data_IF_908258783738
#
_entry.id   IF_908258783738
#
_cell.length_a   1.000
_cell.length_b   1.000
_cell.length_c   1.000
_cell.angle_alpha   90.00
_cell.angle_beta   90.00
_cell.angle_gamma   90.00
#
_symmetry.space_group_name_H-M   'P 1'
#
loop_
_entity.id
_entity.type
_entity.pdbx_description
1 polymer ?
#
# COMPACT_ATOMS: atom_id res chain seq x y z
N UNK A 1 15.15 39.89 -4.21
CA UNK A 1 14.69 39.72 -5.72
C UNK A 1 14.71 38.37 -5.50
N UNK A 2 15.54 37.40 -5.59
CA UNK A 2 15.36 35.74 -5.10
C UNK A 2 14.14 35.27 -4.58
N UNK A 3 13.83 36.02 -3.68
CA UNK A 3 12.06 35.48 -2.88
C UNK A 3 10.74 36.03 -3.89
N UNK A 4 10.78 36.87 -4.56
CA UNK A 4 10.05 37.23 -5.42
C UNK A 4 10.31 36.72 -7.34
N UNK A 5 10.97 36.11 -7.53
CA UNK A 5 10.83 35.15 -8.72
C UNK A 5 10.71 33.92 -8.20
N UNK A 6 11.07 33.67 -7.08
CA UNK A 6 10.62 32.10 -6.43
C UNK A 6 8.55 32.50 -6.38
N UNK A 7 8.05 33.29 -5.54
CA UNK A 7 7.09 33.60 -5.29
C UNK A 7 6.24 33.78 -6.99
N UNK A 8 7.04 34.05 -8.25
CA UNK A 8 6.24 34.44 -9.54
C UNK A 8 6.58 32.94 -10.21
N UNK A 9 7.11 31.72 -10.06
CA UNK A 9 7.13 30.70 -10.52
C UNK A 9 6.43 29.65 -10.22
N UNK A 10 6.11 30.51 -8.50
CA UNK A 10 5.52 29.46 -7.46
C UNK A 10 4.00 29.73 -7.95
N UNK A 11 3.36 31.09 -8.41
CA UNK A 11 2.75 31.74 -9.24
C UNK A 11 2.08 31.01 -11.31
N UNK A 12 3.14 30.97 -11.28
CA UNK A 12 3.01 30.49 -12.92
C UNK A 12 2.87 29.16 -13.02
N UNK A 13 3.32 28.06 -11.97
CA UNK A 13 3.11 26.91 -11.67
C UNK A 13 1.84 26.67 -11.19
N UNK A 14 1.30 27.13 -10.55
CA UNK A 14 -0.32 26.86 -10.15
C UNK A 14 -0.86 27.35 -11.44
N UNK A 15 -1.05 27.66 -12.13
CA UNK A 15 -1.49 28.23 -13.37
C UNK A 15 -1.51 27.12 -14.25
N UNK A 16 -1.27 26.24 -14.19
CA UNK A 16 -1.11 24.93 -14.99
C UNK A 16 -2.40 24.03 -15.20
N UNK A 17 -3.23 24.26 -16.05
CA UNK A 17 -4.46 23.53 -16.34
C UNK A 17 -3.86 21.89 -16.39
N UNK A 18 -3.95 20.87 -15.66
CA UNK A 18 -4.27 19.87 -16.07
C UNK A 18 -5.25 18.93 -16.14
N UNK A 19 -5.08 17.91 -16.95
CA UNK A 19 -6.28 16.71 -17.42
C UNK A 19 -6.20 15.80 -16.52
N UNK A 20 -7.07 15.32 -15.69
CA UNK A 20 -7.20 14.29 -15.29
C UNK A 20 -7.57 13.11 -16.10
N UNK A 21 -8.50 12.96 -17.54
CA UNK A 21 -8.73 11.89 -18.19
C UNK A 21 -8.53 12.49 -19.77
N UNK A 22 -7.55 12.19 -20.35
CA UNK A 22 -6.70 12.15 -21.28
C UNK A 22 -7.83 11.46 -22.52
N UNK A 23 -7.81 9.96 -21.93
CA UNK A 23 -8.69 9.20 -22.52
C UNK A 23 -9.86 9.59 -23.16
N UNK A 24 -10.51 10.53 -22.22
CA UNK A 24 -12.03 11.02 -23.22
C UNK A 24 -11.37 11.90 -24.01
N UNK A 25 -10.47 12.66 -24.82
CA UNK A 25 -10.19 12.90 -26.05
C UNK A 25 -10.93 12.32 -27.59
N UNK A 26 -10.94 11.07 -27.39
CA UNK A 26 -11.84 9.96 -28.17
C UNK A 26 -13.49 11.02 -28.40
N UNK A 27 -14.06 11.43 -27.19
CA UNK A 27 -14.92 11.73 -27.84
C UNK A 27 -15.55 12.96 -28.47
N UNK A 28 -14.21 14.30 -28.67
CA UNK A 28 -14.11 14.74 -29.60
C UNK A 28 -14.88 14.26 -31.14
N UNK A 29 -14.60 12.85 -31.65
CA UNK A 29 -15.33 12.49 -32.53
C UNK A 29 -16.77 12.72 -32.35
N UNK A 30 -17.48 12.84 -31.41
CA UNK A 30 -19.06 12.91 -31.23
C UNK A 30 -19.37 14.50 -31.84
N UNK A 31 -18.14 15.44 -31.63
CA UNK A 31 -18.89 16.53 -32.28
C UNK A 31 -18.39 16.73 -33.90
N UNK A 32 -17.74 15.58 -34.07
CA UNK A 32 -17.04 15.89 -35.85
C UNK A 32 -18.37 15.25 -36.49
N UNK A 33 -19.06 14.10 -35.91
CA UNK A 33 -20.00 13.50 -36.21
C UNK A 33 -21.23 13.90 -36.06
N UNK A 34 -21.61 14.64 -34.99
CA UNK A 34 -23.14 15.52 -35.51
C UNK A 34 -22.91 16.57 -36.04
N UNK A 35 -21.91 17.75 -36.38
CA UNK A 35 -21.89 18.79 -37.30
C UNK A 35 -22.18 17.71 -38.64
N UNK A 36 -20.70 16.90 -38.86
CA UNK A 36 -21.44 16.16 -39.85
C UNK A 36 -22.99 15.66 -40.70
N UNK A 37 -23.16 15.34 -39.48
CA UNK A 37 -24.96 14.84 -39.53
C UNK A 37 -25.49 15.97 -39.73
N UNK A 38 -25.63 17.07 -39.35
CA UNK A 38 -26.74 18.15 -39.14
C UNK A 38 -26.57 18.20 -41.06
N UNK A 39 -24.64 19.00 -41.45
CA UNK A 39 -24.27 19.20 -42.48
C UNK A 39 -25.00 18.38 -43.67
N UNK A 40 -24.94 16.98 -43.40
CA UNK A 40 -25.72 16.00 -44.63
C UNK A 40 -26.98 16.20 -44.07
N UNK A 41 -27.89 16.32 -43.43
CA UNK A 41 -29.40 16.43 -42.45
C UNK A 41 -29.91 17.31 -43.38
N UNK A 42 -29.13 18.75 -43.33
CA UNK A 42 -29.71 19.88 -44.17
C UNK A 42 -29.66 19.83 -45.33
N UNK A 43 -28.86 19.38 -46.23
CA UNK A 43 -28.71 18.81 -47.45
C UNK A 43 -29.67 18.16 -48.18
N UNK A 44 -29.81 16.84 -47.33
CA UNK A 44 -31.05 15.88 -47.91
C UNK A 44 -32.38 16.69 -47.50
N UNK A 45 -32.61 17.68 -46.10
CA UNK A 45 -33.88 18.34 -45.86
C UNK A 45 -34.11 19.41 -47.12
N UNK A 46 -33.21 19.94 -47.83
CA UNK A 46 -32.94 21.10 -48.93
C UNK A 46 -33.38 20.48 -50.69
N UNK A 47 -32.80 19.12 -50.39
CA UNK A 47 -32.99 18.47 -51.99
C UNK A 47 -34.55 17.46 -51.71
N UNK A 48 -34.65 17.39 -50.53
CA UNK A 48 -36.30 16.50 -50.51
C UNK A 48 -37.39 18.04 -50.65
N UNK A 49 -37.19 19.23 -50.18
CA UNK A 49 -38.17 20.51 -50.20
C UNK A 49 -38.15 20.65 -51.72
N UNK A 50 -37.25 20.11 -52.89
CA UNK A 50 -36.92 20.59 -53.82
C UNK A 50 -37.24 20.10 -55.01
N UNK A 51 -37.72 18.84 -54.43
CA UNK A 51 -38.63 17.85 -55.45
C UNK A 51 -39.90 17.97 -55.11
N UNK A 52 -40.34 18.48 -53.52
CA UNK A 52 -41.87 18.03 -53.46
C UNK A 52 -42.48 19.48 -54.11
N UNK A 53 -41.96 20.64 -53.88
CA UNK A 53 -42.64 21.63 -54.61
C UNK A 53 -42.04 22.87 -55.17
N UNK A 54 -42.49 23.67 -56.06
CA UNK A 54 -41.52 25.16 -56.70
C UNK A 54 -41.07 25.66 -55.87
N UNK A 55 -40.55 26.12 -56.44
CA UNK A 55 -39.12 27.10 -55.00
C UNK A 55 -40.23 28.02 -54.68
N UNK A 56 -40.83 29.50 -55.22
CA UNK A 56 -41.58 30.05 -55.09
C UNK A 56 -42.69 29.67 -53.73
N UNK A 57 -43.58 28.79 -54.39
CA UNK A 57 -44.11 28.36 -53.11
C UNK A 57 -43.31 27.59 -51.64
N UNK A 58 -41.83 26.89 -51.59
CA UNK A 58 -41.16 26.53 -50.70
C UNK A 58 -41.04 28.04 -50.14
N UNK A 59 -40.93 29.12 -50.85
CA UNK A 59 -40.33 30.31 -50.03
C UNK A 59 -41.93 30.82 -49.17
N UNK A 60 -42.58 31.18 -49.69
CA UNK A 60 -43.91 30.89 -49.26
C UNK A 60 -43.74 30.40 -47.58
N UNK A 61 -44.29 29.07 -47.53
CA UNK A 61 -44.67 27.85 -46.68
C UNK A 61 -43.07 28.21 -45.82
N UNK A 62 -42.25 28.32 -46.06
CA UNK A 62 -41.17 28.82 -44.63
C UNK A 62 -41.01 29.98 -44.41
N UNK A 63 -41.66 31.11 -45.27
CA UNK A 63 -41.26 32.74 -44.97
C UNK A 63 -41.44 33.04 -43.03
N UNK A 64 -42.23 31.92 -42.69
CA UNK A 64 -42.37 32.06 -41.16
C UNK A 64 -41.54 31.42 -40.23
N UNK A 65 -40.15 30.50 -41.05
CA UNK A 65 -39.22 30.62 -40.24
C UNK A 65 -37.98 31.56 -39.93
N UNK A 66 -37.51 31.45 -39.33
CA UNK A 66 -36.36 32.44 -38.94
C UNK A 66 -34.86 31.76 -39.47
N UNK A 67 -34.38 31.81 -40.10
CA UNK A 67 -33.46 31.01 -40.71
C UNK A 67 -31.75 31.40 -39.72
N UNK A 68 -32.01 32.45 -39.09
CA UNK A 68 -30.58 32.28 -38.23
C UNK A 68 -31.04 32.15 -36.66
N UNK A 69 -32.31 32.19 -36.16
CA UNK A 69 -32.14 31.35 -34.94
C UNK A 69 -32.34 30.07 -35.19
N UNK A 70 -32.70 29.25 -36.11
CA UNK A 70 -32.42 27.80 -36.34
C UNK A 70 -30.55 27.71 -36.15
N UNK A 71 -29.75 28.61 -37.02
CA UNK A 71 -28.47 28.58 -37.29
C UNK A 71 -27.92 28.37 -35.72
N UNK A 72 -28.70 29.65 -34.84
CA UNK A 72 -28.55 30.26 -33.48
C UNK A 72 -28.48 28.42 -32.57
N UNK A 73 -29.58 28.12 -32.80
CA UNK A 73 -29.44 27.08 -32.21
C UNK A 73 -28.65 25.81 -32.57
N UNK A 74 -28.01 25.43 -33.55
CA UNK A 74 -27.17 24.69 -33.34
C UNK A 74 -25.99 25.10 -33.15
N UNK A 75 -25.53 26.42 -33.12
CA UNK A 75 -24.36 26.84 -32.82
C UNK A 75 -24.40 26.70 -30.96
N UNK A 76 -25.39 26.21 -30.34
CA UNK A 76 -25.70 26.28 -29.13
C UNK A 76 -25.69 25.01 -28.73
N UNK A 77 -26.31 24.18 -29.39
CA UNK A 77 -26.13 22.64 -29.12
C UNK A 77 -24.67 22.33 -29.11
N UNK A 78 -24.03 22.57 -30.62
CA UNK A 78 -22.72 22.26 -30.95
C UNK A 78 -21.55 22.82 -29.78
N UNK A 79 -21.83 24.30 -29.21
CA UNK A 79 -21.46 24.36 -28.56
C UNK A 79 -21.43 24.10 -27.03
N UNK A 80 -22.66 23.56 -26.57
CA UNK A 80 -23.46 22.56 -25.39
C UNK A 80 -22.45 21.16 -25.56
N UNK A 81 -22.30 20.72 -26.30
CA UNK A 81 -21.47 19.52 -26.57
C UNK A 81 -20.10 19.11 -26.07
N UNK A 82 -20.25 20.74 -26.91
CA UNK A 82 -18.05 20.63 -26.84
C UNK A 82 -17.85 21.04 -25.37
N UNK A 83 -18.85 21.91 -24.60
CA UNK A 83 -18.30 22.22 -23.03
C UNK A 83 -18.68 20.75 -22.36
N UNK A 84 -19.43 19.48 -22.41
CA UNK A 84 -19.76 18.72 -21.64
C UNK A 84 -18.59 17.76 -22.37
N UNK A 85 -18.15 17.68 -22.99
CA UNK A 85 -17.11 16.77 -23.84
C UNK A 85 -15.64 17.54 -23.33
N UNK A 86 -15.23 18.57 -23.44
CA UNK A 86 -14.90 19.20 -22.01
C UNK A 86 -14.53 19.33 -20.85
N UNK A 87 -15.69 18.83 -19.97
CA UNK A 87 -15.81 18.66 -18.60
C UNK A 87 -15.54 16.83 -17.81
N UNK A 88 -15.51 15.98 -19.51
CA UNK A 88 -15.47 15.02 -19.16
C UNK A 88 -13.73 14.87 -19.44
N UNK A 89 -13.39 15.63 -19.90
CA UNK A 89 -11.73 16.02 -19.86
C UNK A 89 -10.92 16.40 -18.13
N UNK A 90 -11.77 16.17 -17.02
CA UNK A 90 -11.94 16.57 -15.92
C UNK A 90 -10.81 17.76 -15.50
N UNK A 91 -10.46 18.84 -16.25
CA UNK A 91 -9.92 19.88 -15.81
C UNK A 91 -9.46 20.39 -14.61
N UNK A 92 -8.62 20.47 -13.92
CA UNK A 92 -8.25 20.66 -13.06
C UNK A 92 -7.20 21.70 -12.74
N UNK A 93 -7.63 22.76 -11.78
CA UNK A 93 -6.44 24.02 -11.59
C UNK A 93 -6.49 23.96 -10.09
N UNK A 94 -5.86 25.09 -9.57
CA UNK A 94 -5.52 24.58 -8.20
C UNK A 94 -5.14 23.58 -7.64
N UNK A 95 -4.43 23.52 -6.14
CA UNK A 95 -4.12 22.07 -5.65
C UNK A 95 -4.36 22.69 -3.93
N UNK A 96 -4.56 21.74 -3.08
CA UNK A 96 -4.81 21.91 -1.82
C UNK A 96 -3.51 20.97 -1.07
N UNK A 97 -2.92 20.89 0.12
CA UNK A 97 -2.34 20.04 0.70
C UNK A 97 -2.85 19.44 1.51
N UNK A 98 -3.32 17.69 1.41
CA UNK A 98 -4.26 17.04 2.33
C UNK A 98 -3.46 16.17 2.68
N UNK A 99 -3.40 16.58 3.94
CA UNK A 99 -2.70 15.63 5.09
C UNK A 99 -2.81 14.25 4.95
N UNK A 100 -2.11 13.19 4.19
CA UNK A 100 -2.33 11.78 4.00
C UNK A 100 -2.15 11.24 5.43
N UNK A 101 -3.21 11.11 6.53
CA UNK A 101 -2.66 10.36 7.79
C UNK A 101 -2.64 8.99 7.64
N UNK A 102 -1.38 8.29 7.76
CA UNK A 102 -1.07 7.00 7.70
C UNK A 102 -1.03 6.51 9.22
N UNK A 103 -1.88 5.13 9.47
CA UNK A 103 -2.06 5.04 10.57
C UNK A 103 -1.42 3.35 10.53
N UNK A 104 -0.38 2.68 11.21
CA UNK A 104 0.46 1.58 11.43
C UNK A 104 1.08 1.45 12.54
N UNK A 105 1.67 0.05 13.17
CA UNK A 105 1.82 -0.49 14.42
C UNK A 105 3.74 -0.29 13.96
N UNK A 106 4.44 -0.56 14.85
CA UNK A 106 5.88 -0.83 14.71
C UNK A 106 6.38 -1.57 15.67
N UNK A 107 6.17 -2.97 14.27
CA UNK A 107 6.70 -4.50 14.49
C UNK A 107 8.42 -4.63 13.87
N UNK A 108 8.49 -4.86 15.28
CA UNK A 108 10.34 -5.65 15.22
C UNK A 108 9.83 -7.26 15.32
N UNK A 109 11.06 -7.83 14.04
CA UNK A 109 10.64 -9.25 13.84
C UNK A 109 12.18 -9.69 14.53
N UNK A 110 12.26 -10.87 15.43
CA UNK A 110 13.56 -11.19 15.83
C UNK A 110 13.59 -12.60 15.12
N UNK A 111 14.67 -12.68 14.69
CA UNK A 111 14.57 -14.23 14.11
C UNK A 111 15.94 -14.66 14.56
N UNK A 112 15.78 -15.88 14.95
CA UNK A 112 16.51 -17.00 15.80
C UNK A 112 17.54 -17.65 14.68
N UNK A 113 19.06 -16.90 14.61
CA UNK A 113 20.03 -17.67 13.91
C UNK A 113 20.75 -18.73 14.21
N UNK A 114 20.20 -18.74 15.96
CA UNK A 114 21.66 -19.88 15.72
C UNK A 114 21.72 -21.41 15.35
N UNK A 115 22.50 -22.11 15.46
CA UNK A 115 22.68 -23.79 14.65
C UNK A 115 21.38 -24.49 14.79
N UNK A 116 20.48 -24.77 15.62
CA UNK A 116 18.96 -25.03 16.38
C UNK A 116 18.20 -25.32 14.73
N UNK A 117 18.47 -23.65 14.64
CA UNK A 117 17.61 -23.66 13.40
C UNK A 117 17.50 -24.27 12.08
N UNK A 118 18.62 -24.91 11.79
CA UNK A 118 19.20 -26.11 10.88
C UNK A 118 18.71 -27.12 10.69
N UNK A 119 17.64 -27.62 12.11
CA UNK A 119 17.17 -28.68 12.36
C UNK A 119 16.02 -29.02 10.87
N UNK A 120 15.17 -30.03 11.07
CA UNK A 120 14.67 -30.33 9.14
C UNK A 120 13.15 -30.88 9.83
N UNK A 121 12.75 -31.11 11.37
CA UNK A 121 11.43 -31.23 11.71
C UNK A 121 10.61 -30.28 11.24
N UNK A 122 10.71 -29.32 10.96
CA UNK A 122 9.66 -28.06 9.45
C UNK A 122 10.72 -27.86 8.75
N UNK A 123 10.15 -28.25 7.89
CA UNK A 123 10.68 -28.43 6.27
C UNK A 123 10.00 -27.01 5.39
N UNK A 124 11.50 -26.45 4.99
CA UNK A 124 12.90 -27.49 4.67
C UNK A 124 13.92 -27.47 6.00
N UNK A 125 13.92 -26.10 6.24
CA UNK A 125 14.36 -26.34 7.99
C UNK A 125 14.24 -24.92 8.72
N UNK A 126 13.83 -25.02 10.12
CA UNK A 126 13.04 -23.86 11.21
C UNK A 126 13.49 -22.83 10.23
N UNK A 127 15.00 -22.20 9.79
CA UNK A 127 14.79 -20.92 9.52
C UNK A 127 14.33 -20.45 7.96
N UNK A 128 14.49 -21.51 7.06
CA UNK A 128 13.92 -21.09 5.92
C UNK A 128 12.47 -21.04 6.06
N UNK A 129 12.03 -22.08 6.98
CA UNK A 129 10.36 -21.95 6.81
C UNK A 129 10.17 -20.43 7.56
N UNK A 130 10.91 -19.88 8.36
CA UNK A 130 10.77 -18.63 9.12
C UNK A 130 10.87 -17.57 7.66
N UNK A 131 11.46 -17.56 6.93
CA UNK A 131 12.28 -16.48 5.66
C UNK A 131 10.87 -16.65 4.86
N UNK A 132 9.99 -17.75 4.97
CA UNK A 132 9.01 -18.22 3.76
C UNK A 132 7.72 -17.97 4.47
N UNK A 133 7.91 -17.58 5.94
CA UNK A 133 6.62 -16.97 6.74
C UNK A 133 6.53 -15.77 6.87
N UNK A 134 7.81 -15.06 6.47
CA UNK A 134 8.23 -13.69 7.06
C UNK A 134 7.65 -13.11 5.67
N UNK A 135 8.13 -13.17 4.39
CA UNK A 135 7.61 -13.30 2.55
C UNK A 135 6.40 -13.19 2.64
N UNK A 136 5.57 -14.50 3.42
CA UNK A 136 3.92 -14.34 3.03
C UNK A 136 2.99 -13.05 3.87
N UNK A 137 3.93 -12.72 5.28
CA UNK A 137 3.76 -11.34 6.38
C UNK A 137 2.92 -10.43 5.58
N UNK A 138 4.39 -9.89 5.06
CA UNK A 138 4.75 -8.68 4.30
C UNK A 138 3.46 -8.55 3.47
N UNK A 139 2.31 -9.20 3.00
CA UNK A 139 1.95 -9.04 1.73
C UNK A 139 0.41 -8.70 2.98
N UNK A 140 0.40 -9.07 4.33
CA UNK A 140 -0.60 -8.89 5.25
C UNK A 140 -0.84 -7.22 5.54
N UNK A 141 0.34 -6.90 5.55
CA UNK A 141 0.59 -5.26 6.01
C UNK A 141 0.28 -4.08 5.11
N UNK A 142 -0.84 -3.51 6.32
CA UNK A 142 -1.17 -2.09 5.64
C UNK A 142 -0.58 -0.91 6.12
N UNK A 143 0.36 -0.30 5.97
CA UNK A 143 1.16 0.88 6.20
C UNK A 143 1.67 0.63 7.69
N UNK A 144 1.89 -0.80 8.26
CA UNK A 144 3.03 -0.88 9.19
C UNK A 144 3.96 -0.76 9.00
N UNK A 145 5.25 -0.47 10.23
CA UNK A 145 6.63 -0.27 9.68
C UNK A 145 7.54 -1.49 10.06
N UNK A 146 8.06 -2.11 9.34
CA UNK A 146 8.83 -3.61 10.26
C UNK A 146 10.24 -3.44 10.06
N UNK A 147 10.69 -3.64 11.39
CA UNK A 147 12.55 -3.86 11.33
C UNK A 147 12.48 -5.44 11.67
N UNK A 148 14.15 -5.70 11.00
CA UNK A 148 14.25 -6.84 11.56
C UNK A 148 15.45 -7.30 12.16
N UNK A 149 15.25 -8.24 13.38
CA UNK A 149 16.55 -8.55 14.43
C UNK A 149 17.38 -9.70 14.27
N UNK A 150 18.12 -10.14 14.07
CA UNK A 150 18.73 -11.52 13.86
C UNK A 150 19.31 -11.47 15.74
N UNK A 151 19.58 -13.01 15.74
CA UNK A 151 20.20 -13.18 16.87
C UNK A 151 20.38 -15.08 17.34
N UNK A 152 21.61 -14.71 18.06
CA UNK A 152 22.14 -15.91 18.30
C UNK A 152 22.90 -15.97 19.84
N UNK A 153 23.89 -15.91 20.28
CA UNK A 153 24.66 -16.06 21.21
C UNK A 153 24.69 -14.02 21.18
N UNK A 154 24.67 -13.49 20.21
CA UNK A 154 24.26 -11.75 19.91
C UNK A 154 22.80 -11.62 19.63
N UNK A 155 22.83 -10.13 19.43
CA UNK A 155 21.55 -9.47 18.92
C UNK A 155 22.07 -8.47 17.99
N UNK A 156 21.51 -8.20 16.72
CA UNK A 156 21.96 -7.03 15.65
C UNK A 156 20.70 -7.03 14.73
N UNK A 157 20.73 -5.41 14.83
CA UNK A 157 19.81 -5.35 13.72
C UNK A 157 19.99 -5.01 12.42
N UNK A 158 19.00 -5.85 11.71
CA UNK A 158 19.45 -5.91 10.19
C UNK A 158 18.92 -5.19 9.32
N UNK A 159 17.70 -4.92 9.77
CA UNK A 159 16.94 -3.92 8.91
C UNK A 159 16.10 -2.63 10.28
N UNK A 160 16.55 -1.65 10.04
CA UNK A 160 16.13 -0.70 11.06
C UNK A 160 13.93 -0.64 10.43
N UNK A 161 13.45 0.06 11.81
CA UNK A 161 11.74 0.16 11.46
C UNK A 161 11.82 1.16 10.23
N UNK A 162 11.29 0.09 8.97
CA UNK A 162 10.86 0.66 7.46
C UNK A 162 9.77 0.52 7.17
N UNK A 163 8.98 1.07 6.10
CA UNK A 163 7.53 0.95 5.26
C UNK A 163 8.32 0.36 4.14
N UNK A 164 9.70 0.36 3.71
CA UNK A 164 9.72 -0.27 2.40
C UNK A 164 10.09 -1.94 2.41
N UNK A 165 9.02 -2.82 1.91
CA UNK A 165 8.65 -3.92 2.89
C UNK A 165 9.89 -4.77 1.67
N UNK A 166 10.54 -4.06 -0.05
CA UNK A 166 11.18 -4.53 -0.24
C UNK A 166 12.09 -4.50 -0.12
N UNK A 167 12.97 -3.37 1.13
CA UNK A 167 14.20 -3.37 1.63
C UNK A 167 14.65 -4.71 2.43
N UNK A 168 13.35 -4.82 3.43
CA UNK A 168 12.70 -5.33 4.57
C UNK A 168 13.35 -7.19 3.92
N UNK A 169 12.56 -6.98 2.43
CA UNK A 169 12.22 -8.77 2.17
C UNK A 169 14.19 -8.89 1.99
N UNK A 170 14.78 -8.44 0.93
CA UNK A 170 16.30 -8.26 0.95
C UNK A 170 16.87 -8.50 2.23
N UNK A 171 16.82 -7.97 3.16
CA UNK A 171 17.19 -8.46 4.92
C UNK A 171 17.01 -9.69 5.50
N UNK A 172 15.55 -10.29 4.78
CA UNK A 172 14.91 -11.61 5.39
C UNK A 172 15.66 -12.59 4.70
N UNK A 173 16.30 -11.89 3.06
CA UNK A 173 16.94 -13.40 2.46
C UNK A 173 18.16 -13.59 2.74
N UNK A 174 18.30 -12.67 3.23
CA UNK A 174 20.14 -12.57 3.56
C UNK A 174 20.16 -13.36 4.92
N UNK A 175 19.53 -13.59 5.66
CA UNK A 175 19.10 -14.43 7.24
C UNK A 175 20.43 -15.93 6.84
N UNK A 176 20.93 -15.70 7.79
CA UNK A 176 21.97 -17.44 7.87
C UNK A 176 22.17 -17.83 9.05
N UNK A 177 22.85 -18.91 9.16
CA UNK A 177 23.00 -19.32 10.71
C UNK A 177 24.62 -19.05 11.39
N UNK A 178 25.45 -18.22 9.59
CA UNK A 178 26.82 -17.89 10.52
C UNK A 178 26.67 -16.27 10.26
N UNK A 179 25.34 -15.44 10.43
CA UNK A 179 25.32 -14.02 10.24
C UNK A 179 25.76 -13.63 11.75
N UNK A 180 25.69 -14.55 12.68
CA UNK A 180 26.27 -13.86 13.78
C UNK A 180 27.33 -14.92 14.43
N UNK A 181 28.44 -14.44 14.20
CA UNK A 181 29.92 -15.27 14.33
C UNK A 181 29.57 -16.51 16.21
N UNK A 182 28.89 -15.69 17.00
CA UNK A 182 28.86 -16.13 18.24
C UNK A 182 27.49 -17.29 18.31
N UNK A 183 28.14 -18.38 18.40
CA UNK A 183 27.45 -19.46 18.67
C UNK A 183 26.83 -19.44 20.22
N UNK A 184 25.36 -20.09 20.60
CA UNK A 184 24.70 -19.94 21.66
C UNK A 184 23.31 -19.12 21.12
N UNK A 185 22.61 -18.96 22.13
CA UNK A 185 21.27 -18.12 21.64
C UNK A 185 20.86 -17.46 22.95
N UNK A 186 20.62 -15.97 22.40
CA UNK A 186 19.95 -15.02 24.11
C UNK A 186 18.96 -14.48 23.33
N UNK A 187 17.72 -14.54 23.79
CA UNK A 187 16.51 -14.02 24.01
C UNK A 187 16.61 -13.00 24.92
N UNK A 188 17.32 -12.61 25.53
CA UNK A 188 17.21 -11.55 26.57
C UNK A 188 17.71 -10.95 25.59
N UNK A 189 19.41 -10.26 24.84
CA UNK A 189 19.88 -9.66 24.56
C UNK A 189 18.52 -9.44 22.88
N UNK A 190 17.96 -10.38 22.49
CA UNK A 190 16.96 -10.20 21.30
C UNK A 190 15.83 -8.94 21.73
N UNK A 191 15.33 -9.54 23.35
CA UNK A 191 14.18 -7.97 23.65
C UNK A 191 15.13 -6.69 24.07
N UNK A 192 16.55 -6.30 24.44
CA UNK A 192 17.26 -5.70 24.37
C UNK A 192 17.56 -4.66 23.61
N UNK A 193 17.95 -5.90 22.65
CA UNK A 193 18.26 -4.83 21.13
C UNK A 193 16.63 -4.29 20.54
N UNK A 194 15.70 -5.01 20.30
CA UNK A 194 14.56 -4.71 20.43
C UNK A 194 13.72 -3.27 20.91
N UNK A 195 14.35 -3.31 22.44
CA UNK A 195 13.78 -1.95 23.18
C UNK A 195 14.63 -1.06 22.53
N UNK A 196 15.48 -1.05 22.68
CA UNK A 196 17.12 0.28 21.76
C UNK A 196 16.45 0.43 19.87
N UNK A 197 15.89 -0.41 19.53
CA UNK A 197 15.77 -0.03 18.02
C UNK A 197 14.21 0.43 17.78
N UNK A 198 13.24 0.93 18.87
CA UNK A 198 12.20 1.75 18.79
C UNK A 198 12.99 2.84 19.02
N UNK A 199 12.86 3.55 18.21
CA UNK A 199 13.70 5.42 18.71
C UNK A 199 12.13 5.85 18.96
N UNK A 200 12.09 6.67 20.31
CA UNK A 200 11.04 7.29 20.97
C UNK A 200 10.16 7.65 21.20
N UNK A 201 9.09 6.41 20.44
CA UNK A 201 7.88 6.18 19.95
C UNK A 201 7.03 6.20 21.52
N UNK A 202 5.75 6.27 20.88
CA UNK A 202 5.05 6.47 22.09
C UNK A 202 4.68 4.85 22.23
N UNK A 203 4.33 4.65 23.82
CA UNK A 203 4.65 3.48 24.43
C UNK A 203 3.86 2.03 23.73
N UNK A 204 2.35 2.73 23.25
CA UNK A 204 1.00 1.91 22.85
C UNK A 204 1.07 0.99 21.42
N UNK A 205 2.18 1.48 20.53
CA UNK A 205 1.90 0.64 19.11
C UNK A 205 3.32 0.19 19.06
N UNK A 206 4.61 -0.35 19.91
CA UNK A 206 5.59 -0.94 19.84
C UNK A 206 5.52 -2.91 20.01
N UNK A 207 5.58 -3.55 18.61
CA UNK A 207 4.98 -5.00 18.69
C UNK A 207 6.57 -5.28 18.79
N UNK A 208 7.06 -6.85 19.58
CA UNK A 208 8.29 -7.50 18.92
C UNK A 208 7.18 -8.73 18.55
N UNK A 209 7.60 -9.31 17.13
CA UNK A 209 7.31 -10.90 17.31
C UNK A 209 8.81 -11.77 17.55
N UNK A 210 8.78 -12.18 17.97
CA UNK A 210 10.11 -13.23 18.66
C UNK A 210 9.69 -14.50 17.86
N UNK A 211 10.78 -15.12 17.05
CA UNK A 211 10.64 -16.42 16.36
C UNK A 211 11.58 -17.28 16.79
N UNK A 212 11.65 -18.11 17.42
CA UNK A 212 12.77 -19.20 17.76
C UNK A 212 12.04 -20.70 18.23
N UNK A 213 13.04 -21.33 18.87
CA UNK A 213 13.07 -23.33 19.24
C UNK A 213 12.75 -22.17 20.88
N UNK A 214 12.79 -21.56 21.45
CA UNK A 214 12.84 -21.03 22.82
C UNK A 214 13.88 -21.48 23.61
N UNK A 215 15.44 -22.22 23.30
CA UNK A 215 16.14 -22.60 23.92
C UNK A 215 16.89 -21.57 24.50
N UNK A 216 17.42 -20.98 25.40
CA UNK A 216 18.16 -19.75 25.67
C UNK A 216 19.10 -20.48 26.58
N UNK A 217 20.41 -20.13 26.65
CA UNK A 217 21.56 -20.81 27.01
C UNK A 217 22.09 -19.37 27.48
N UNK A 218 21.89 -18.27 27.54
CA UNK A 218 22.40 -16.57 28.10
C UNK A 218 21.29 -16.20 28.18
N UNK A 219 21.61 -15.82 29.89
CA UNK A 219 20.37 -15.04 30.19
C UNK A 219 18.99 -15.21 30.86
N UNK A 220 18.40 -13.57 30.99
CA UNK A 220 17.36 -13.55 31.85
C UNK A 220 16.19 -13.57 30.92
N UNK A 221 15.41 -14.19 30.08
CA UNK A 221 14.47 -13.88 29.32
C UNK A 221 13.10 -13.41 30.04
N UNK A 222 12.62 -13.63 31.18
CA UNK A 222 11.70 -12.78 31.86
C UNK A 222 11.94 -11.83 32.30
N UNK A 223 12.97 -11.60 32.80
CA UNK A 223 13.77 -10.22 33.43
C UNK A 223 13.88 -8.89 31.92
N UNK A 224 14.26 -9.90 31.14
CA UNK A 224 13.87 -8.95 29.52
C UNK A 224 12.99 -8.76 29.36
N UNK A 225 11.99 -9.68 29.52
CA UNK A 225 10.10 -9.57 29.21
C UNK A 225 9.84 -8.49 29.96
N UNK A 226 10.34 -8.37 31.06
CA UNK A 226 9.56 -7.25 32.16
C UNK A 226 10.33 -5.38 31.94
N UNK A 227 11.15 -5.92 31.80
CA UNK A 227 11.62 -4.53 31.21
C UNK A 227 11.16 -3.91 29.98
N UNK A 228 10.58 -4.92 28.42
CA UNK A 228 9.94 -4.79 27.65
C UNK A 228 8.73 -4.51 28.17
N UNK A 229 7.75 -4.81 29.03
CA UNK A 229 6.62 -4.07 29.31
C UNK A 229 6.69 -2.93 29.95
N UNK A 230 7.31 -3.00 30.71
CA UNK A 230 7.97 -1.02 31.23
C UNK A 230 8.05 -0.01 30.15
N UNK A 231 8.41 -0.43 28.91
CA UNK A 231 8.53 0.40 27.50
C UNK A 231 7.44 0.18 26.76
N UNK A 232 6.45 -0.19 27.12
CA UNK A 232 5.32 -0.97 26.51
C UNK A 232 5.15 -1.76 25.27
N UNK A 233 6.53 -2.57 25.20
CA UNK A 233 6.44 -3.46 24.00
C UNK A 233 5.85 -4.69 24.59
N UNK A 234 4.63 -4.70 23.42
CA UNK A 234 3.98 -6.38 23.44
C UNK A 234 5.01 -7.40 22.65
N UNK A 235 5.38 -8.21 23.41
CA UNK A 235 5.99 -9.49 22.86
C UNK A 235 4.76 -11.07 22.18
N UNK A 236 4.91 -10.71 21.31
CA UNK A 236 4.23 -12.11 20.28
C UNK A 236 5.46 -13.44 20.23
N UNK A 237 4.92 -14.44 20.69
CA UNK A 237 6.36 -15.63 20.70
C UNK A 237 5.84 -16.56 19.28
N UNK A 238 6.85 -16.53 18.40
CA UNK A 238 6.35 -18.14 17.89
C UNK A 238 7.45 -18.87 17.78
N UNK A 239 7.13 -20.02 18.65
CA UNK A 239 7.89 -21.46 18.78
C UNK A 239 7.56 -22.18 17.72
N UNK A 240 8.85 -22.42 16.88
CA UNK A 240 9.41 -23.69 15.70
C UNK A 240 9.55 -24.62 16.58
N UNK A 241 9.62 -25.96 15.83
CA UNK A 241 9.98 -27.18 16.00
C UNK A 241 9.32 -27.58 16.74
N UNK A 242 9.68 -29.27 17.33
CA UNK A 242 8.97 -29.96 17.80
C UNK A 242 9.04 -30.46 19.51
N UNK A 243 8.84 -30.51 20.52
CA UNK A 243 9.05 -31.02 21.75
C UNK A 243 9.62 -31.93 22.02
N UNK A 244 9.38 -33.22 21.20
CA UNK A 244 10.23 -34.25 20.99
C UNK A 244 11.48 -34.19 20.75
N UNK A 245 12.01 -32.69 20.07
CA UNK A 245 13.19 -32.68 19.79
C UNK A 245 13.85 -33.17 18.46
N UNK A 246 14.55 -32.70 17.77
CA UNK A 246 15.27 -32.79 16.43
C UNK A 246 16.64 -33.12 16.53
N UNK A 247 17.17 -33.78 15.50
CA UNK A 247 18.96 -33.68 15.46
C UNK A 247 19.03 -32.77 14.72
N UNK A 248 20.44 -31.65 15.33
CA UNK A 248 21.20 -30.82 13.78
C UNK A 248 21.61 -31.08 12.87
N UNK A 249 21.28 -31.47 11.60
CA UNK A 249 21.72 -31.43 10.58
C UNK A 249 22.88 -30.24 9.97
N UNK A 250 23.95 -30.64 9.86
CA UNK A 250 24.73 -29.84 8.90
C UNK A 250 25.45 -30.54 7.92
N UNK A 251 24.94 -29.93 6.61
CA UNK A 251 25.45 -30.22 5.09
C UNK A 251 26.68 -29.26 4.85
N UNK A 252 28.35 -30.49 4.52
CA UNK A 252 29.14 -29.94 3.98
C UNK A 252 29.01 -29.53 3.38
N UNK A 253 30.31 -28.81 2.45
CA UNK A 253 30.68 -28.12 0.87
C UNK A 253 30.43 -28.67 0.02
N UNK A 254 30.65 -30.28 -0.10
CA UNK A 254 31.08 -31.39 -0.90
C UNK A 254 29.36 -32.36 -0.45
N UNK A 255 28.38 -31.80 -0.15
CA UNK A 255 27.38 -32.11 0.19
C UNK A 255 26.71 -33.61 0.98
N UNK A 256 27.79 -33.55 2.20
CA UNK A 256 27.44 -34.95 2.86
C UNK A 256 26.62 -34.28 3.61
N UNK A 257 25.58 -34.67 4.59
CA UNK A 257 25.37 -34.71 6.05
C UNK A 257 25.66 -35.23 6.91
N UNK A 258 25.92 -34.75 8.07
CA UNK A 258 26.86 -34.65 9.23
C UNK A 258 25.91 -34.49 10.35
N UNK A 259 26.11 -34.87 11.55
CA UNK A 259 25.25 -34.74 12.45
C UNK A 259 26.38 -33.45 13.38
N UNK A 260 25.55 -32.13 14.18
CA UNK A 260 25.97 -31.54 15.01
C UNK A 260 26.90 -31.98 15.90
N UNK A 261 27.56 -31.71 16.42
CA UNK A 261 28.47 -32.54 18.05
C UNK A 261 28.84 -31.48 18.60
N UNK A 262 29.14 -31.74 19.82
CA UNK A 262 29.29 -30.55 20.82
C UNK A 262 30.85 -30.88 21.38
N UNK A 263 31.85 -30.23 22.28
CA UNK A 263 32.78 -30.05 22.64
C UNK A 263 33.17 -31.58 23.36
N UNK A 264 32.28 -32.33 23.60
CA UNK A 264 32.30 -33.94 24.11
C UNK A 264 32.26 -35.08 23.24
N UNK A 265 31.79 -34.36 21.64
CA UNK A 265 31.82 -34.97 20.26
C UNK A 265 30.36 -35.83 20.92
N UNK A 266 29.39 -35.72 21.64
CA UNK A 266 27.88 -35.83 21.24
C UNK A 266 26.84 -35.06 20.32
N UNK A 267 26.46 -35.65 19.99
CA UNK A 267 25.08 -35.62 19.21
C UNK A 267 24.15 -34.99 20.01
N UNK A 268 24.19 -33.10 18.85
CA UNK A 268 23.41 -32.10 19.79
C UNK A 268 21.50 -32.25 19.09
N UNK A 269 21.14 -32.50 20.11
CA UNK A 269 19.69 -32.57 19.95
C UNK A 269 18.56 -31.18 20.32
N UNK A 270 18.23 -30.37 19.47
CA UNK A 270 17.31 -29.24 19.71
C UNK A 270 15.99 -29.52 20.28
N UNK A 271 15.54 -29.03 21.26
CA UNK A 271 13.53 -28.89 21.22
C UNK A 271 13.34 -27.42 21.35
N UNK A 272 11.60 -27.57 20.74
CA UNK A 272 10.84 -26.50 21.37
C UNK A 272 10.69 -26.25 23.24
N UNK A 273 11.29 -24.82 23.44
CA UNK A 273 10.75 -24.86 24.58
C UNK A 273 9.72 -23.69 25.08
N UNK A 274 8.73 -24.36 25.29
CA UNK A 274 7.22 -23.49 24.77
C UNK A 274 6.95 -22.66 26.68
N UNK A 275 7.10 -23.44 27.39
CA UNK A 275 7.50 -22.77 28.85
C UNK A 275 7.75 -21.16 28.39
N UNK A 276 9.13 -21.22 27.98
CA UNK A 276 9.72 -20.11 28.04
C UNK A 276 8.78 -18.91 27.40
N UNK A 277 8.67 -19.58 26.39
CA UNK A 277 8.07 -18.58 25.29
C UNK A 277 6.97 -18.21 25.67
N UNK A 278 5.95 -19.00 26.66
CA UNK A 278 5.08 -18.92 26.99
C UNK A 278 4.26 -17.34 27.96
N UNK A 279 5.53 -17.60 28.86
CA UNK A 279 5.94 -16.76 29.90
C UNK A 279 6.24 -15.27 29.35
N UNK A 280 7.26 -15.28 28.17
CA UNK A 280 7.92 -14.11 28.00
C UNK A 280 6.47 -13.38 27.14
N UNK A 281 5.63 -14.14 26.86
CA UNK A 281 4.34 -13.65 25.90
C UNK A 281 3.55 -12.62 26.73
N UNK A 282 3.13 -13.57 27.75
CA UNK A 282 1.98 -13.38 29.05
C UNK A 282 2.79 -12.05 29.54
N UNK A 283 3.53 -12.34 30.06
CA UNK A 283 4.25 -11.07 31.22
C UNK A 283 4.40 -9.64 30.51
N UNK A 284 4.17 -9.59 28.60
CA UNK A 284 4.41 -8.26 28.15
C UNK A 284 2.97 -8.15 27.68
N UNK A 285 1.91 -9.40 27.86
CA UNK A 285 0.75 -8.81 27.64
C UNK A 285 0.42 -9.42 25.65
N UNK A 286 1.26 -9.98 25.07
CA UNK A 286 1.30 -10.79 24.17
C UNK A 286 0.76 -12.51 24.02
N UNK A 287 1.37 -12.85 23.16
CA UNK A 287 0.50 -14.32 22.57
C UNK A 287 1.44 -15.40 22.56
N UNK A 288 1.56 -16.40 22.91
CA UNK A 288 2.37 -17.66 21.83
C UNK A 288 1.79 -18.20 21.27
N UNK A 289 2.47 -18.35 20.33
CA UNK A 289 1.48 -19.88 18.74
C UNK A 289 2.50 -20.80 18.10
N UNK A 290 2.57 -22.17 18.37
CA UNK A 290 3.38 -22.88 17.79
C UNK A 290 3.72 -22.96 16.24
N UNK A 291 4.43 -22.53 15.97
CA UNK A 291 4.41 -22.93 14.22
C UNK A 291 4.07 -24.61 13.51
N UNK A 292 3.21 -24.76 13.24
CA UNK A 292 2.44 -25.98 12.52
C UNK A 292 3.05 -25.93 11.13
N UNK A 293 2.63 -27.19 10.81
CA UNK A 293 3.15 -27.60 9.29
C UNK A 293 2.10 -26.83 8.32
N UNK A 294 0.96 -26.62 8.66
CA UNK A 294 0.14 -26.10 7.48
C UNK A 294 0.53 -24.54 8.00
N UNK A 295 0.05 -23.88 9.08
CA UNK A 295 0.18 -22.55 9.39
C UNK A 295 1.33 -22.25 10.33
N UNK A 296 1.93 -21.18 9.92
CA UNK A 296 2.92 -20.68 10.44
C UNK A 296 2.60 -19.84 11.91
N UNK A 297 1.77 -19.32 11.87
CA UNK A 297 1.11 -18.35 13.03
C UNK A 297 1.53 -16.62 12.82
N UNK A 298 1.89 -16.05 12.02
CA UNK A 298 2.17 -15.21 12.17
C UNK A 298 0.81 -14.22 11.72
N UNK A 299 0.26 -14.83 10.36
CA UNK A 299 -1.07 -14.55 9.94
C UNK A 299 -2.24 -14.60 11.21
N UNK A 300 -2.34 -15.30 12.29
CA UNK A 300 -2.67 -15.44 13.05
C UNK A 300 -2.59 -14.62 14.18
N UNK A 301 -1.36 -14.16 14.51
CA UNK A 301 -1.43 -12.96 15.48
C UNK A 301 -1.58 -11.84 14.72
N UNK A 302 -1.28 -11.44 13.29
CA UNK A 302 -2.01 -10.43 12.74
C UNK A 302 -3.05 -9.97 12.11
N UNK A 303 -3.75 -10.70 12.33
CA UNK A 303 -5.43 -10.58 11.86
C UNK A 303 -6.23 -10.78 13.40
N UNK A 304 -5.77 -11.85 14.33
CA UNK A 304 -6.53 -11.47 15.82
C UNK A 304 -6.32 -10.86 16.53
N UNK A 305 -4.54 -10.26 16.82
CA UNK A 305 -4.03 -9.46 17.21
C UNK A 305 -3.68 -8.40 17.38
N UNK A 306 -3.15 -8.26 16.15
CA UNK A 306 -2.43 -6.85 15.40
C UNK A 306 -3.41 -6.09 15.26
N UNK A 307 -4.26 -6.37 14.33
CA UNK A 307 -5.11 -5.73 13.17
C UNK A 307 -5.94 -4.80 13.82
N UNK A 308 -6.33 -5.54 14.86
CA UNK A 308 -7.43 -4.44 16.32
C UNK A 308 -6.86 -3.86 17.56
N UNK A 309 -5.44 -4.11 17.50
CA UNK A 309 -4.50 -2.84 17.95
C UNK A 309 -4.54 -1.06 17.56
N UNK A 310 -4.77 -0.39 18.22
CA UNK A 310 -4.68 0.97 18.12
C UNK A 310 -3.52 1.31 17.33
N UNK A 311 -3.49 1.74 16.36
CA UNK A 311 -2.62 2.20 14.89
C UNK A 311 -1.82 3.69 15.57
N UNK A 312 -0.52 3.62 15.46
CA UNK A 312 -0.06 5.29 15.34
C UNK A 312 -0.40 5.98 14.51
N UNK A 313 -0.96 7.08 14.44
CA UNK A 313 -0.44 8.24 13.09
C UNK A 313 0.21 8.38 13.00
N UNK A 314 1.39 7.46 11.71
CA UNK A 314 2.71 7.29 11.35
C UNK A 314 2.67 8.90 10.25
N UNK A 315 3.87 9.81 9.92
CA UNK A 315 3.78 10.95 9.48
C UNK A 315 2.81 11.35 8.51
N UNK A 316 2.26 12.16 8.61
CA UNK A 316 1.70 13.10 7.45
C UNK A 316 2.17 13.27 6.46
N UNK A 317 2.60 12.45 4.81
CA UNK A 317 3.39 13.30 4.52
C UNK A 317 2.04 14.13 2.93
N UNK A 318 2.61 15.57 3.22
CA UNK A 318 1.14 16.67 2.72
C UNK A 318 1.55 15.92 1.03
N UNK A 319 0.27 15.56 0.70
CA UNK A 319 -0.01 15.35 -0.63
C UNK A 319 -0.72 16.24 -1.30
N UNK A 320 0.14 16.75 -2.33
CA UNK A 320 -0.63 17.89 -3.83
C UNK A 320 -1.77 17.02 -4.40
N UNK A 321 -3.55 17.49 -3.48
CA UNK A 321 -4.75 16.89 -4.40
C UNK A 321 -5.34 18.01 -5.28
N UNK A 322 -4.98 17.76 -6.47
CA UNK A 322 -5.82 18.95 -7.60
C UNK A 322 -7.26 18.87 -7.39
N UNK A 323 -7.82 19.70 -7.77
CA UNK A 323 -9.27 20.12 -7.46
C UNK A 323 -9.78 20.29 -8.90
N UNK A 324 -10.72 19.60 -8.93
CA UNK A 324 -11.59 19.18 -10.19
C UNK A 324 -12.84 20.45 -10.49
N UNK A 325 -12.35 20.58 -11.65
CA UNK A 325 -13.22 21.81 -11.69
C UNK A 325 -14.70 21.76 -12.89
N UNK A 326 -14.71 20.41 -13.18
CA UNK A 326 -15.76 19.82 -14.24
C UNK A 326 -17.13 20.58 -14.04
N UNK A 327 -17.44 20.93 -12.81
CA UNK A 327 -18.52 21.29 -12.91
C UNK A 327 -18.86 22.92 -13.51
N UNK A 328 -18.02 23.48 -13.70
CA UNK A 328 -17.99 25.11 -14.46
C UNK A 328 -18.53 24.93 -15.70
N UNK A 329 -17.71 23.95 -16.36
CA UNK A 329 -18.07 23.51 -18.12
C UNK A 329 -19.34 22.72 -17.88
N UNK A 330 -19.83 21.80 -17.04
CA UNK A 330 -20.88 21.62 -17.12
C UNK A 330 -22.54 22.13 -16.71
N UNK A 331 -21.96 23.33 -15.75
CA UNK A 331 -23.19 24.09 -15.68
C UNK A 331 -23.26 25.46 -16.37
N UNK A 332 -22.26 25.76 -17.26
CA UNK A 332 -22.45 26.32 -18.92
C UNK A 332 -23.62 25.52 -19.77
N UNK A 333 -22.83 24.33 -19.69
CA UNK A 333 -23.58 23.56 -20.81
C UNK A 333 -24.96 23.37 -20.52
N UNK A 334 -25.07 23.16 -19.76
CA UNK A 334 -26.90 23.01 -18.93
C UNK A 334 -27.48 24.60 -19.60
N UNK A 335 -27.02 25.58 -18.86
CA UNK A 335 -27.50 26.85 -19.65
C UNK A 335 -27.49 26.84 -20.54
N UNK A 336 -26.62 26.86 -21.62
CA UNK A 336 -26.49 26.99 -23.02
C UNK A 336 -28.14 26.08 -23.50
N UNK A 337 -28.47 24.78 -23.07
CA UNK A 337 -29.25 24.14 -23.62
C UNK A 337 -30.68 24.80 -23.50
N UNK A 338 -31.17 25.09 -21.78
CA UNK A 338 -31.71 25.73 -21.62
C UNK A 338 -32.35 27.11 -22.19
N UNK A 339 -30.99 27.88 -22.60
CA UNK A 339 -31.59 28.70 -23.30
C UNK A 339 -31.90 28.90 -24.74
N UNK A 340 -31.55 27.78 -25.38
CA UNK A 340 -31.82 26.99 -26.42
C UNK A 340 -32.96 26.36 -26.53
N UNK A 341 -33.90 25.83 -25.07
CA UNK A 341 -35.48 25.27 -25.64
C UNK A 341 -36.10 27.12 -25.50
N UNK A 342 -35.51 28.11 -25.25
CA UNK A 342 -36.52 29.42 -25.38
C UNK A 342 -36.47 30.16 -26.52
N UNK A 343 -35.55 29.85 -27.11
CA UNK A 343 -35.56 30.23 -28.65
C UNK A 343 -36.29 29.73 -29.60
N UNK A 344 -37.34 30.72 -30.17
CA UNK A 344 -38.42 30.04 -30.98
C UNK A 344 -37.99 30.30 -32.30
N UNK A 345 -38.12 29.10 -33.19
CA UNK A 345 -37.73 29.22 -34.30
C UNK A 345 -38.89 29.85 -35.31
N UNK A 346 -39.66 30.28 -34.84
CA UNK A 346 -40.85 31.07 -35.53
C UNK A 346 -40.03 32.80 -36.13
N UNK A 347 -40.80 33.87 -37.06
CA UNK A 347 -40.77 34.91 -36.89
C UNK A 347 -42.02 35.64 -36.44
N UNK A 348 -41.72 36.15 -35.18
CA UNK A 348 -42.20 37.61 -34.54
C UNK A 348 -43.18 37.97 -35.66
#
# INVERSE_FOLDING_TARGET
>A
MLYALCALRYALCSKIMRFANLGALYLLWIIVALAGFYFWSSRKRKAAMERFAQKDLIADLTSSLDKRKQRLKIVLIILAVSLIVFSFLRPQWGFHWQEVKRKGLDIIIAVDTSKSMLAEDVKPNRLERAKLALKDFTRHLKGDRVGLIAFAGEAFLQCPLTVDYGGFLLSVDSLNVNIIPRGGTSISKAIKEAIRSYEGGLKKYKVLILITDGEDHEGDPEKAAQAAKEEGVKIFCIGIGTPEGELITLTDEKGNKTFLKDNQGNVVKTRLDETTLQKIALTTGGSYVRSGATQFGLDLIYEEKLSKMEKRELESKLAKQFEERFQIPLALAFLLLLGELFISERKR
#
